data_IF_194193101483
#
_entry.id   IF_194193101483
#
_cell.length_a   1.000
_cell.length_b   1.000
_cell.length_c   1.000
_cell.angle_alpha   90.00
_cell.angle_beta   90.00
_cell.angle_gamma   90.00
#
_symmetry.space_group_name_H-M   'P 1'
#
loop_
_entity.id
_entity.type
_entity.pdbx_description
1 polymer ?
#
# COMPACT_ATOMS: atom_id res chain seq x y z
N UNK A 1 -8.07 -3.45 2.40
CA UNK A 1 -7.19 -3.52 3.15
C UNK A 1 -7.42 -4.51 4.03
N UNK A 2 -7.89 -3.71 4.99
CA UNK A 2 -7.87 -4.14 6.70
C UNK A 2 -8.82 -5.41 6.78
N UNK A 3 -9.90 -6.13 6.35
CA UNK A 3 -10.46 -7.15 6.17
C UNK A 3 -9.58 -8.40 5.35
N UNK A 4 -8.57 -7.91 4.30
CA UNK A 4 -7.84 -8.91 4.10
C UNK A 4 -6.88 -9.14 4.77
N UNK A 5 -6.41 -8.22 5.71
CA UNK A 5 -5.44 -8.55 7.22
C UNK A 5 -6.07 -9.21 7.75
N UNK A 6 -7.30 -8.95 8.45
CA UNK A 6 -7.89 -9.79 9.24
C UNK A 6 -7.94 -10.72 8.69
N UNK A 7 -8.49 -11.65 7.64
CA UNK A 7 -8.05 -12.72 7.25
C UNK A 7 -7.03 -13.56 6.72
N UNK A 8 -5.88 -13.33 7.16
CA UNK A 8 -4.64 -13.33 7.23
C UNK A 8 -3.48 -13.46 6.26
N UNK A 9 -4.03 -12.40 5.39
CA UNK A 9 -3.45 -12.54 3.80
C UNK A 9 -2.12 -11.16 4.48
N UNK A 10 -0.94 -11.26 3.69
CA UNK A 10 0.45 -10.54 3.38
C UNK A 10 -0.48 -9.32 2.21
N UNK A 11 -0.36 -8.06 3.11
CA UNK A 11 -0.99 -6.93 2.10
C UNK A 11 0.30 -5.94 1.83
N UNK A 12 0.19 -5.78 0.97
CA UNK A 12 1.11 -4.76 0.22
C UNK A 12 0.35 -3.21 -0.01
N UNK A 13 0.54 -2.42 0.14
CA UNK A 13 0.31 -0.77 -0.38
C UNK A 13 1.34 -0.56 -0.89
N UNK A 14 0.78 -0.09 -2.81
CA UNK A 14 1.69 0.87 -3.71
C UNK A 14 1.40 2.14 -3.48
N UNK A 15 1.99 3.06 -2.99
CA UNK A 15 1.92 4.54 -2.82
C UNK A 15 1.77 5.50 -3.70
N UNK A 16 2.44 5.18 -4.85
CA UNK A 16 1.96 6.01 -6.08
C UNK A 16 1.31 5.34 -7.46
N UNK A 17 0.47 4.42 -6.39
CA UNK A 17 -0.43 3.37 -7.51
C UNK A 17 -1.74 3.37 -6.55
N UNK A 18 -1.95 4.31 -5.42
CA UNK A 18 -3.17 4.75 -4.69
C UNK A 18 -3.55 6.38 -4.51
N UNK A 19 -4.68 6.61 -4.82
CA UNK A 19 -5.12 7.96 -4.37
C UNK A 19 -5.98 8.08 -3.17
N UNK A 20 -6.08 9.50 -2.25
CA UNK A 20 -6.98 9.52 -1.30
C UNK A 20 -7.58 11.31 -1.58
N UNK A 21 -8.74 11.02 -1.04
CA UNK A 21 -9.38 11.97 -1.01
C UNK A 21 -8.77 13.49 -0.21
N UNK A 22 -8.60 14.68 -1.00
CA UNK A 22 -8.42 15.77 -0.48
C UNK A 22 -10.09 16.57 0.10
N UNK A 23 -10.10 16.86 1.46
CA UNK A 23 -11.26 17.97 1.36
C UNK A 23 -10.69 19.36 2.16
N UNK A 24 -11.77 19.96 2.47
CA UNK A 24 -11.08 21.30 2.89
C UNK A 24 -10.31 21.16 4.11
N UNK A 25 -10.57 20.26 5.42
CA UNK A 25 -10.07 19.83 6.48
C UNK A 25 -9.34 18.64 6.45
N UNK A 26 -8.80 18.06 5.50
CA UNK A 26 -8.55 16.70 6.10
C UNK A 26 -8.12 16.31 4.16
N UNK A 27 -6.33 15.68 4.62
CA UNK A 27 -5.83 15.31 3.47
C UNK A 27 -5.85 13.13 3.64
N UNK A 28 -6.55 12.85 3.46
CA UNK A 28 -6.99 11.66 3.24
C UNK A 28 -5.76 10.78 3.05
N UNK A 29 -5.31 11.43 2.17
CA UNK A 29 -4.01 10.52 1.30
C UNK A 29 -2.38 10.22 2.71
N UNK A 30 -2.48 11.50 3.01
CA UNK A 30 -1.42 11.24 4.03
C UNK A 30 -2.01 10.54 5.48
N UNK A 31 -3.41 10.49 5.83
CA UNK A 31 -3.84 9.79 7.09
C UNK A 31 -3.83 8.69 6.79
N UNK A 32 -3.64 7.81 5.67
CA UNK A 32 -4.48 6.75 5.09
C UNK A 32 -2.92 6.01 5.07
N UNK A 33 -1.83 6.47 4.80
CA UNK A 33 -0.63 6.06 4.25
C UNK A 33 0.31 5.82 5.63
N UNK A 34 -0.21 7.30 6.93
CA UNK A 34 -0.11 6.78 8.25
C UNK A 34 -0.29 5.77 8.76
N UNK A 35 -1.65 5.23 8.83
CA UNK A 35 -1.97 3.81 9.09
C UNK A 35 -1.74 2.46 8.31
N UNK A 36 -1.53 2.85 7.14
CA UNK A 36 -0.62 1.71 6.46
C UNK A 36 0.80 1.33 6.69
N UNK A 37 1.54 2.10 7.13
CA UNK A 37 2.73 1.79 7.66
C UNK A 37 2.50 1.47 9.10
N UNK A 38 1.62 1.37 9.76
CA UNK A 38 1.36 0.28 11.25
C UNK A 38 0.98 -0.62 10.88
N UNK A 39 -0.18 -1.03 9.80
CA UNK A 39 -1.08 -2.40 9.93
C UNK A 39 -0.64 -2.98 8.50
N UNK A 40 0.18 -2.26 7.18
CA UNK A 40 -0.20 -3.25 5.94
C UNK A 40 1.68 -3.68 6.39
N UNK A 41 1.55 -5.22 5.28
CA UNK A 41 3.01 -6.05 5.71
C UNK A 41 3.75 -5.03 4.70
N UNK A 42 3.61 -4.94 4.07
CA UNK A 42 4.99 -3.58 3.25
C UNK A 42 3.92 -2.49 3.00
N UNK A 43 4.91 -1.40 2.56
CA UNK A 43 4.60 0.07 1.89
C UNK A 43 5.69 0.13 0.83
N UNK A 44 5.18 0.50 -0.49
CA UNK A 44 6.21 0.08 -1.65
C UNK A 44 5.70 1.25 -2.85
N UNK A 45 6.51 1.40 -3.72
CA UNK A 45 6.39 2.41 -4.80
C UNK A 45 6.23 1.35 -5.62
N UNK A 46 5.30 1.86 -7.23
CA UNK A 46 5.23 0.99 -8.21
C UNK A 46 6.60 0.26 -8.82
N UNK A 47 7.77 0.93 -9.13
CA UNK A 47 8.43 0.38 -9.97
C UNK A 47 9.41 -0.10 -8.70
N UNK A 48 9.66 -0.51 -7.43
CA UNK A 48 9.75 -1.37 -6.90
C UNK A 48 9.08 -2.94 -6.71
N UNK A 49 7.82 -2.33 -6.81
CA UNK A 49 7.10 -3.48 -6.72
C UNK A 49 6.94 -4.38 -7.90
N UNK A 50 6.70 -3.37 -9.04
CA UNK A 50 6.95 -3.60 -10.62
C UNK A 50 8.33 -4.79 -10.70
N UNK A 51 9.53 -4.73 -9.85
CA UNK A 51 10.31 -5.22 -9.86
C UNK A 51 10.99 -6.76 -8.98
N UNK A 52 10.19 -6.54 -8.20
CA UNK A 52 9.94 -7.75 -6.76
C UNK A 52 9.33 -8.63 -8.02
N UNK A 53 7.83 -8.19 -7.97
CA UNK A 53 7.16 -9.07 -9.07
C UNK A 53 7.79 -10.09 -10.13
N UNK A 54 9.05 -8.88 -11.00
CA UNK A 54 9.42 -9.51 -12.25
C UNK A 54 10.44 -10.27 -11.76
N UNK A 55 11.54 -10.35 -10.29
CA UNK A 55 12.44 -11.07 -9.99
C UNK A 55 11.92 -12.41 -9.29
N UNK A 56 10.62 -12.85 -8.68
CA UNK A 56 10.25 -13.79 -7.88
C UNK A 56 9.89 -14.61 -9.50
N UNK A 57 9.54 -14.32 -10.26
CA UNK A 57 8.62 -14.80 -11.63
C UNK A 57 9.89 -15.02 -12.72
N UNK A 58 11.26 -14.38 -12.22
CA UNK A 58 11.93 -14.84 -13.91
C UNK A 58 12.74 -16.42 -13.61
N UNK A 59 12.35 -17.26 -14.18
CA UNK A 59 13.09 -18.50 -14.30
C UNK A 59 14.76 -18.45 -14.96
#
# INVERSE_FOLDING_TARGET
MRSLIEAGFEVMVVTDATAGAITEHYNGYDASLTNFRMIASKVDNTENTVKAIRTAYKK
#
